data_IF_953106276838
#
_entry.id   IF_953106276838
#
_cell.length_a   1.000
_cell.length_b   1.000
_cell.length_c   1.000
_cell.angle_alpha   90.00
_cell.angle_beta   90.00
_cell.angle_gamma   90.00
#
_symmetry.space_group_name_H-M   'P 1'
#
loop_
_entity.id
_entity.type
_entity.pdbx_description
1 polymer ?
#
# COMPACT_ATOMS: atom_id res chain seq x y z
N UNK A 1 4.27 -12.70 0.97
CA UNK A 1 5.77 -12.14 0.59
C UNK A 1 5.58 -10.66 0.87
N UNK A 2 6.41 -9.46 0.30
CA UNK A 2 6.25 -8.48 0.14
C UNK A 2 7.71 -8.07 -0.83
N UNK A 3 6.96 -7.52 -1.85
CA UNK A 3 8.19 -7.16 -2.84
C UNK A 3 8.27 -4.80 -2.13
N UNK A 4 7.33 -4.57 -2.02
CA UNK A 4 7.37 -3.09 -1.79
C UNK A 4 7.02 -2.70 -0.08
N UNK A 5 7.77 -2.21 0.66
CA UNK A 5 7.84 -1.57 1.73
C UNK A 5 7.01 -0.15 1.47
N UNK A 6 6.41 0.67 2.02
CA UNK A 6 5.32 2.03 2.12
C UNK A 6 5.95 2.93 2.90
N UNK A 7 6.54 2.51 3.91
CA UNK A 7 7.52 3.13 4.92
C UNK A 7 7.62 2.30 6.08
N UNK A 8 8.65 2.91 6.65
CA UNK A 8 8.78 3.00 8.25
C UNK A 8 9.12 3.48 8.89
N UNK A 9 8.88 3.57 11.08
CA UNK A 9 8.80 4.76 11.83
C UNK A 9 9.01 4.41 13.32
N UNK A 10 9.41 4.96 13.80
CA UNK A 10 9.69 4.46 15.21
C UNK A 10 8.32 4.79 16.12
N UNK A 11 7.92 3.93 16.51
CA UNK A 11 6.55 4.29 17.59
C UNK A 11 7.39 4.40 18.98
N UNK A 12 6.78 5.61 19.39
CA UNK A 12 7.19 5.97 20.95
C UNK A 12 6.12 6.30 21.87
N UNK A 13 6.54 6.00 23.17
CA UNK A 13 5.93 6.08 24.71
C UNK A 13 5.28 7.62 25.07
N UNK A 14 4.50 8.03 25.86
CA UNK A 14 4.12 9.06 26.29
C UNK A 14 5.36 10.02 26.90
N UNK A 15 6.71 9.48 27.37
CA UNK A 15 8.21 9.61 27.46
C UNK A 15 8.78 10.18 25.65
N UNK A 16 8.47 9.49 25.02
CA UNK A 16 9.09 9.67 23.59
C UNK A 16 10.64 8.68 23.70
N UNK A 17 9.92 7.77 24.72
CA UNK A 17 11.25 6.57 24.27
C UNK A 17 10.62 5.79 23.38
N UNK A 18 11.55 4.95 22.46
CA UNK A 18 10.93 4.28 21.19
C UNK A 18 10.64 2.81 21.82
N UNK A 19 9.12 2.89 21.70
CA UNK A 19 9.00 0.99 22.17
C UNK A 19 8.76 0.05 20.42
N UNK A 20 9.05 0.65 19.94
CA UNK A 20 8.72 -0.98 18.64
C UNK A 20 8.95 0.59 17.31
N UNK A 21 9.05 -0.46 15.93
CA UNK A 21 9.51 -0.08 14.70
C UNK A 21 7.85 -0.43 14.11
N UNK A 22 7.54 0.27 13.37
CA UNK A 22 6.42 -0.08 12.43
C UNK A 22 6.89 0.13 11.19
N UNK A 23 6.60 -0.74 10.35
CA UNK A 23 7.21 -1.29 8.95
C UNK A 23 5.83 -1.17 7.81
N UNK A 24 5.25 -0.51 7.30
CA UNK A 24 4.34 -0.80 6.58
C UNK A 24 4.39 -1.45 5.04
N UNK A 25 4.33 -2.49 4.42
CA UNK A 25 4.32 -3.08 3.32
C UNK A 25 2.63 -3.18 2.51
N UNK A 26 3.26 -3.70 0.95
CA UNK A 26 2.40 -3.80 0.04
C UNK A 26 2.22 -5.73 0.09
N UNK A 27 1.86 -6.05 1.01
CA UNK A 27 1.85 -7.32 1.21
C UNK A 27 1.07 -8.52 0.67
N UNK A 28 1.59 -9.47 -0.07
CA UNK A 28 1.35 -10.30 -1.21
C UNK A 28 0.92 -12.02 -0.25
N UNK A 29 0.15 -12.49 -0.92
CA UNK A 29 -0.05 -14.03 -0.73
C UNK A 29 1.55 -15.00 -0.68
N UNK A 30 2.01 -15.83 -0.17
CA UNK A 30 3.04 -16.29 -0.06
C UNK A 30 2.88 -17.58 -1.06
N UNK A 31 2.50 -17.24 -2.33
CA UNK A 31 2.01 -17.99 -3.68
C UNK A 31 2.88 -17.48 -4.88
N UNK A 32 4.04 -18.48 -5.18
CA UNK A 32 4.84 -17.94 -6.17
C UNK A 32 4.21 -18.33 -7.75
N UNK A 33 2.94 -18.65 -7.69
CA UNK A 33 2.42 -18.39 -9.10
C UNK A 33 2.35 -16.70 -9.73
N UNK A 34 2.49 -15.86 -8.52
CA UNK A 34 2.51 -14.29 -9.24
C UNK A 34 3.26 -13.91 -10.10
N UNK A 35 4.70 -14.73 -10.50
CA UNK A 35 5.54 -14.78 -11.60
C UNK A 35 4.95 -15.44 -12.70
N UNK A 36 4.15 -16.49 -12.88
CA UNK A 36 3.69 -16.61 -13.62
C UNK A 36 2.55 -16.03 -14.66
N UNK A 37 1.45 -15.40 -13.73
CA UNK A 37 0.44 -14.70 -13.67
C UNK A 37 1.14 -13.14 -14.17
N UNK A 38 2.63 -12.77 -14.03
CA UNK A 38 2.95 -11.74 -15.10
C UNK A 38 4.02 -12.11 -16.29
N UNK A 39 3.47 -13.28 -16.67
CA UNK A 39 4.18 -13.19 -17.41
C UNK A 39 3.25 -12.59 -18.82
N UNK A 40 3.67 -12.38 -19.94
CA UNK A 40 3.22 -11.25 -20.90
C UNK A 40 2.13 -11.54 -21.51
N UNK A 41 2.11 -13.50 -22.10
CA UNK A 41 1.11 -13.71 -22.96
C UNK A 41 -0.18 -14.25 -21.68
N UNK A 42 -0.22 -13.95 -20.53
CA UNK A 42 -1.45 -13.99 -19.62
C UNK A 42 -1.66 -12.70 -19.16
N UNK A 43 -1.16 -11.37 -19.21
CA UNK A 43 -1.16 -10.07 -18.96
C UNK A 43 -1.87 -9.65 -20.27
N UNK A 44 -1.46 -10.26 -21.49
CA UNK A 44 -2.56 -9.79 -22.53
C UNK A 44 -3.64 -10.70 -22.94
N UNK A 45 -3.95 -12.03 -22.50
CA UNK A 45 -4.93 -12.77 -22.61
C UNK A 45 -6.08 -12.10 -21.48
N UNK A 46 -7.45 -11.63 -21.71
CA UNK A 46 -8.52 -11.55 -21.03
C UNK A 46 -9.88 -12.30 -21.50
N UNK A 47 -10.12 -12.99 -20.03
CA UNK A 47 -11.19 -14.03 -20.39
C UNK A 47 -12.35 -13.48 -19.78
N UNK A 48 -12.51 -12.12 -19.14
CA UNK A 48 -13.51 -11.67 -17.89
C UNK A 48 -13.44 -12.45 -16.83
N UNK A 49 -12.28 -12.98 -16.13
CA UNK A 49 -12.43 -13.38 -15.01
C UNK A 49 -11.20 -12.55 -13.96
N UNK A 50 -11.10 -12.07 -12.88
CA UNK A 50 -10.45 -11.78 -12.03
C UNK A 50 -9.02 -12.95 -12.02
N UNK A 51 -8.11 -12.79 -12.98
CA UNK A 51 -7.19 -13.70 -13.35
C UNK A 51 -5.81 -13.66 -12.60
N UNK A 52 -5.31 -12.18 -12.02
CA UNK A 52 -4.49 -11.74 -11.63
C UNK A 52 -4.90 -12.12 -9.55
N UNK A 53 -4.69 -13.28 -9.61
CA UNK A 53 -4.58 -13.50 -7.94
C UNK A 53 -3.23 -13.37 -7.37
N UNK A 54 -2.79 -11.90 -7.01
CA UNK A 54 -2.69 -11.77 -5.17
C UNK A 54 -3.28 -10.82 -4.68
N UNK A 55 -4.49 -10.90 -3.95
CA UNK A 55 -5.38 -9.91 -2.71
C UNK A 55 -3.61 -9.05 -2.46
N UNK A 56 -3.30 -8.09 -2.90
CA UNK A 56 -2.35 -8.18 -2.28
C UNK A 56 -3.16 -6.61 -1.62
N UNK A 57 -2.46 -6.35 -0.01
CA UNK A 57 -3.26 -5.36 0.99
C UNK A 57 -2.00 -4.87 1.63
N UNK A 58 -2.46 -3.30 2.03
CA UNK A 58 -1.44 -3.05 3.34
C UNK A 58 -1.20 -3.69 4.58
N UNK A 59 -0.48 -3.65 4.70
CA UNK A 59 0.01 -4.92 6.35
C UNK A 59 0.83 -3.81 6.56
N UNK A 60 0.65 -3.77 8.03
CA UNK A 60 1.50 -3.41 9.07
C UNK A 60 1.93 -4.34 10.24
N UNK A 61 3.47 -3.74 10.00
CA UNK A 61 4.04 -4.81 10.84
C UNK A 61 4.43 -3.92 11.87
N UNK A 62 4.16 -4.14 13.54
CA UNK A 62 4.50 -3.68 14.98
C UNK A 62 5.99 -4.83 14.96
N UNK A 63 7.45 -4.11 15.40
CA UNK A 63 8.18 -5.21 15.78
C UNK A 63 8.85 -4.82 17.24
N UNK A 64 8.39 -5.02 18.05
CA UNK A 64 8.87 -4.34 19.60
C UNK A 64 10.00 -4.56 19.79
N UNK A 65 10.75 -3.46 20.83
CA UNK A 65 12.15 -3.17 21.16
C UNK A 65 12.58 -3.91 22.20
N UNK A 66 10.99 -4.48 23.02
CA UNK A 66 11.24 -4.88 24.52
C UNK A 66 12.34 -6.61 24.61
N UNK A 67 12.88 -7.16 23.19
CA UNK A 67 13.76 -8.49 23.58
C UNK A 67 12.44 -9.29 22.67
N UNK A 68 11.73 -9.15 22.20
CA UNK A 68 10.45 -10.04 21.79
C UNK A 68 10.88 -10.44 21.05
N UNK A 69 10.69 -12.11 20.42
CA UNK A 69 11.15 -12.97 19.20
C UNK A 69 10.72 -12.84 17.98
N UNK A 70 9.64 -12.08 18.31
CA UNK A 70 8.04 -12.07 17.23
C UNK A 70 7.77 -10.78 17.21
N UNK A 71 6.79 -10.46 15.79
CA UNK A 71 6.25 -8.70 16.20
C UNK A 71 4.95 -9.09 15.89
N UNK A 72 4.29 -8.00 15.68
CA UNK A 72 2.45 -8.41 15.17
C UNK A 72 2.40 -7.96 13.41
N UNK A 73 1.78 -8.35 13.07
CA UNK A 73 1.02 -8.53 11.90
C UNK A 73 -0.22 -8.10 11.21
N UNK A 74 -0.81 -6.88 11.40
CA UNK A 74 -2.26 -6.87 10.91
C UNK A 74 -2.52 -6.22 9.35
N UNK A 75 -4.20 -5.88 9.12
CA UNK A 75 -4.13 -5.05 7.93
C UNK A 75 -4.28 -3.92 8.42
N UNK A 76 -3.52 -2.82 7.39
CA UNK A 76 -3.30 -1.18 8.39
C UNK A 76 -4.86 -0.74 7.71
N UNK A 77 -6.18 -1.24 6.69
CA UNK A 77 -7.27 -0.94 6.53
C UNK A 77 -7.98 -2.10 6.44
N UNK A 78 -9.21 -1.94 6.25
CA UNK A 78 -9.80 -3.59 5.28
C UNK A 78 -9.50 -3.87 3.89
N UNK A 79 -9.02 -4.63 3.46
CA UNK A 79 -8.96 -4.96 1.80
C UNK A 79 -10.11 -4.70 0.78
N UNK A 80 -11.45 -4.61 1.21
CA UNK A 80 -12.16 -3.97 0.50
C UNK A 80 -12.08 -2.89 -0.35
N UNK A 81 -11.51 -1.92 1.18
CA UNK A 81 -12.01 -0.48 0.60
C UNK A 81 -10.48 -0.35 -0.15
N UNK A 82 -10.11 -0.87 -0.87
CA UNK A 82 -9.07 -0.57 -1.78
C UNK A 82 -9.07 -1.81 -3.15
N UNK A 83 -9.84 -2.59 -3.23
CA UNK A 83 -10.23 -3.24 -3.86
C UNK A 83 -9.31 -4.69 -4.00
N UNK A 84 -8.52 -4.82 -2.70
CA UNK A 84 -7.63 -5.86 -2.79
C UNK A 84 -6.42 -5.70 -4.30
N UNK A 85 -5.86 -4.96 -4.23
CA UNK A 85 -4.81 -4.83 -4.80
C UNK A 85 -3.96 -3.46 -4.75
N UNK A 86 -3.08 -3.42 -3.53
CA UNK A 86 -2.15 -2.51 -3.68
C UNK A 86 -0.78 -2.58 -4.11
N UNK A 87 -0.48 -1.68 -4.62
CA UNK A 87 1.16 -2.25 -5.31
C UNK A 87 1.52 -0.66 -6.27
N UNK A 88 2.91 -0.37 -5.93
CA UNK A 88 3.39 0.62 -6.42
C UNK A 88 3.15 1.96 -5.67
N UNK A 89 3.90 1.75 -4.12
CA UNK A 89 3.01 2.42 -3.50
C UNK A 89 4.16 3.89 -3.04
N UNK A 90 4.01 4.97 -2.54
CA UNK A 90 4.42 6.20 -2.64
C UNK A 90 3.81 7.09 -1.58
N UNK A 91 4.20 7.94 -0.86
CA UNK A 91 4.42 9.12 0.54
C UNK A 91 4.61 10.01 0.15
N UNK A 92 3.72 11.19 0.75
CA UNK A 92 4.94 12.52 0.54
C UNK A 92 6.45 12.21 1.16
N UNK A 93 7.51 12.55 0.62
CA UNK A 93 8.72 12.22 1.19
C UNK A 93 9.63 13.01 2.23
N UNK A 94 8.46 14.18 2.71
CA UNK A 94 9.14 14.85 4.20
C UNK A 94 8.51 14.14 5.37
N UNK A 95 8.16 12.94 4.84
CA UNK A 95 7.11 11.63 6.10
C UNK A 95 8.04 10.08 5.87
N UNK A 96 8.62 10.32 5.20
CA UNK A 96 9.87 9.13 4.61
C UNK A 96 10.80 8.68 6.12
N UNK A 97 10.76 7.71 6.94
CA UNK A 97 11.18 7.18 8.14
C UNK A 97 10.03 7.95 9.56
N UNK A 98 9.56 8.77 9.55
CA UNK A 98 8.40 9.18 10.35
C UNK A 98 7.01 8.84 10.01
N UNK A 99 6.39 8.83 11.35
CA UNK A 99 4.58 9.03 11.42
C UNK A 99 4.38 9.52 10.33
N UNK A 100 3.19 8.85 9.76
CA UNK A 100 2.69 9.79 8.66
C UNK A 100 1.28 8.63 8.43
N UNK A 101 0.11 9.62 7.70
CA UNK A 101 -1.16 9.28 7.52
C UNK A 101 -1.57 8.91 6.24
N UNK A 102 -0.87 9.26 5.08
CA UNK A 102 -1.37 8.55 3.59
C UNK A 102 -0.48 8.06 3.29
N UNK A 103 -0.55 7.07 2.17
CA UNK A 103 -0.49 7.03 1.03
C UNK A 103 -0.83 6.73 -0.02
N UNK A 104 -0.33 6.52 -1.51
CA UNK A 104 -0.78 6.50 -2.62
C UNK A 104 -0.77 5.19 -3.11
N UNK A 105 -0.89 4.60 -3.80
CA UNK A 105 -0.96 3.32 -4.86
C UNK A 105 -1.59 2.70 -5.99
N UNK A 106 -1.04 1.87 -6.98
CA UNK A 106 -2.16 1.51 -7.60
C UNK A 106 -2.94 0.62 -7.12
N UNK A 107 -4.09 0.91 -6.98
CA UNK A 107 -5.64 0.06 -7.04
C UNK A 107 -6.14 -1.03 -7.65
N UNK A 108 -7.27 -1.23 -7.39
CA UNK A 108 -8.28 -2.22 -8.67
C UNK A 108 -9.39 -1.43 -7.86
N UNK A 109 -10.55 -1.32 -9.03
CA UNK A 109 -11.60 -1.61 -9.43
C UNK A 109 -11.91 -3.27 -9.97
N UNK A 110 -12.75 -3.99 -9.14
CA UNK A 110 -12.85 -5.49 -9.51
C UNK A 110 -14.52 -5.87 -10.46
N UNK A 111 -14.38 -6.37 -11.74
CA UNK A 111 -13.45 -7.08 -11.47
C UNK A 111 -12.47 -6.50 -12.48
N UNK A 112 -11.28 -6.59 -12.79
CA UNK A 112 -9.93 -6.28 -13.68
C UNK A 112 -8.61 -7.40 -13.38
N UNK A 113 -8.07 -7.34 -14.96
CA UNK A 113 -6.90 -7.85 -14.73
C UNK A 113 -5.55 -7.47 -13.74
N UNK A 114 -5.15 -6.02 -14.23
CA UNK A 114 -4.35 -5.91 -13.72
C UNK A 114 -4.90 -4.71 -12.83
N UNK A 115 -3.77 -3.54 -11.69
CA UNK A 115 -4.36 -2.48 -11.12
C UNK A 115 -4.62 -1.10 -12.13
N UNK A 116 -6.04 -0.99 -11.79
CA UNK A 116 -6.62 0.06 -12.71
C UNK A 116 -6.97 1.29 -11.95
N UNK A 117 -6.72 1.38 -10.85
CA UNK A 117 -6.84 2.76 -9.85
C UNK A 117 -5.83 3.71 -9.81
N UNK A 118 -5.94 4.66 -9.04
CA UNK A 118 -5.20 5.53 -8.25
C UNK A 118 -6.33 5.52 -6.97
N UNK A 119 -5.26 5.09 -5.91
CA UNK A 119 -5.71 4.99 -4.48
C UNK A 119 -5.11 5.67 -3.39
N UNK A 120 -5.89 6.86 -3.29
CA UNK A 120 -5.18 7.41 -1.83
C UNK A 120 -5.53 6.62 -0.59
N UNK A 121 -4.86 6.03 0.53
CA UNK A 121 -5.39 5.56 1.27
C UNK A 121 -5.23 6.72 2.64
N UNK A 122 -6.14 6.61 3.73
CA UNK A 122 -6.39 6.83 5.02
C UNK A 122 -5.70 6.20 6.35
N UNK A 123 -4.29 6.54 6.87
CA UNK A 123 -4.05 4.79 7.53
C UNK A 123 -3.98 5.45 8.56
N UNK A 124 -4.97 6.30 9.41
CA UNK A 124 -5.65 6.70 10.62
C UNK A 124 -7.44 6.19 10.42
N UNK A 125 -8.15 7.03 9.88
CA UNK A 125 -9.15 7.03 9.68
C UNK A 125 -9.97 5.71 9.01
N UNK A 126 -8.78 4.24 8.30
CA UNK A 126 -8.61 3.65 7.83
C UNK A 126 -9.81 3.60 6.13
N UNK A 127 -9.80 4.22 5.59
CA UNK A 127 -10.30 4.73 4.27
C UNK A 127 -9.38 4.53 3.46
N UNK A 128 -10.14 4.40 2.01
CA UNK A 128 -9.17 4.80 1.37
C UNK A 128 -10.39 5.60 0.02
N UNK A 129 -9.57 6.14 -0.87
CA UNK A 129 -10.38 7.12 -2.29
C UNK A 129 -9.47 6.47 -3.58
N UNK A 130 -10.76 6.18 -4.32
CA UNK A 130 -9.85 5.55 -5.78
C UNK A 130 -10.50 6.25 -6.90
N UNK A 131 -9.44 6.46 -7.97
CA UNK A 131 -9.52 7.53 -8.73
C UNK A 131 -9.32 6.48 -10.40
N UNK A 132 -10.67 6.29 -11.09
CA UNK A 132 -11.19 5.26 -12.04
C UNK A 132 -11.86 6.00 -13.24
N UNK A 133 -10.98 5.62 -14.44
CA UNK A 133 -11.44 5.63 -15.47
C UNK A 133 -11.68 4.73 -16.65
N UNK A 134 -12.53 4.39 -16.73
CA UNK A 134 -13.28 3.00 -18.23
C UNK A 134 -11.62 3.00 -19.24
N UNK A 135 -11.34 2.03 -19.37
CA UNK A 135 -10.38 2.04 -20.46
C UNK A 135 -8.65 2.61 -19.71
N UNK A 136 -8.84 3.10 -18.53
CA UNK A 136 -7.28 3.61 -18.30
C UNK A 136 -6.39 2.61 -17.41
N UNK A 137 -5.10 2.68 -17.39
CA UNK A 137 -4.53 2.15 -16.43
C UNK A 137 -3.13 2.94 -16.50
N UNK A 138 -3.71 3.10 -15.38
CA UNK A 138 -2.36 4.30 -14.49
C UNK A 138 -1.31 3.73 -13.92
N UNK A 139 -0.07 4.11 -14.12
CA UNK A 139 1.13 3.83 -13.62
C UNK A 139 1.15 4.63 -12.31
N UNK A 140 2.28 3.84 -11.22
CA UNK A 140 2.89 4.69 -9.78
C UNK A 140 2.49 5.96 -9.72
N UNK A 141 1.69 6.33 -8.80
CA UNK A 141 1.49 7.62 -8.35
C UNK A 141 2.48 8.26 -7.70
N UNK A 142 3.39 9.59 -8.23
CA UNK A 142 4.45 10.20 -7.39
C UNK A 142 3.76 11.45 -6.18
N UNK A 143 4.25 11.34 -5.27
CA UNK A 143 3.12 12.28 -5.13
C UNK A 143 4.39 13.74 -4.89
N UNK A 144 3.89 15.02 -4.61
CA UNK A 144 4.62 16.21 -5.07
C UNK A 144 4.21 17.56 -4.20
N UNK A 145 4.66 17.18 -3.18
CA UNK A 145 3.88 18.94 -1.88
C UNK A 145 4.29 19.81 -2.80
N UNK A 146 2.72 20.64 -2.23
CA UNK A 146 2.78 22.13 -3.00
C UNK A 146 3.43 23.02 -1.76
N UNK A 147 4.59 24.10 -2.85
CA UNK A 147 5.53 24.81 -1.90
C UNK A 147 4.47 25.45 -0.90
N UNK A 148 4.94 25.27 0.61
CA UNK A 148 4.70 25.91 1.64
C UNK A 148 3.09 24.82 2.50
N UNK A 149 3.50 23.52 2.10
CA UNK A 149 2.38 22.63 2.07
C UNK A 149 2.41 22.72 3.81
N UNK A 150 1.16 22.53 4.43
CA UNK A 150 1.52 22.69 6.00
C UNK A 150 1.17 21.27 6.44
N UNK A 151 -0.04 20.64 5.59
CA UNK A 151 -0.56 19.28 5.54
C UNK A 151 -0.35 18.27 5.10
N UNK A 152 -0.15 16.90 5.33
CA UNK A 152 0.87 16.08 4.76
C UNK A 152 0.24 15.53 3.14
N UNK A 153 -0.78 15.75 2.93
CA UNK A 153 -1.81 15.79 1.37
C UNK A 153 -1.99 16.76 0.97
N UNK A 154 -1.23 18.08 1.11
CA UNK A 154 -1.40 19.01 0.28
C UNK A 154 -0.41 19.00 -0.81
N UNK A 155 -0.78 18.59 -2.03
CA UNK A 155 0.03 18.44 -3.17
C UNK A 155 -0.42 17.61 -4.74
N UNK A 156 -0.08 17.14 -5.53
CA UNK A 156 -0.48 16.50 -6.48
C UNK A 156 -0.04 14.75 -5.98
#
# INVERSE_FOLDING_TARGET
MTFHFINAYEEKDEEGRVTAIIADCCKHNANTSIHDNLRLHNLRSFTGEDVLIDSSRVGRFRIPLDGSPFGELEAALDPEEHGRSMDMCSINPAHLGKEYRYTYACGARRPCKFSNTLTKIDLVEKMAKNWYEEGAVPSEPYFVPRPGAVKEDDGA
#
